data_IF_508803185660
#
_entry.id   IF_508803185660
#
_cell.length_a   1.000
_cell.length_b   1.000
_cell.length_c   1.000
_cell.angle_alpha   90.00
_cell.angle_beta   90.00
_cell.angle_gamma   90.00
#
_symmetry.space_group_name_H-M   'P 1'
#
loop_
_entity.id
_entity.type
_entity.pdbx_description
1 polymer ?
#
# COMPACT_ATOMS: atom_id res chain seq x y z
N UNK A 1 1.27 -9.61 31.72
CA UNK A 1 0.39 -9.95 30.20
C UNK A 1 1.04 -9.27 29.06
N UNK A 2 2.02 -9.63 28.06
CA UNK A 2 2.05 -8.83 27.03
C UNK A 2 1.32 -8.95 25.75
N UNK A 3 0.27 -7.91 25.65
CA UNK A 3 -0.10 -7.62 24.12
C UNK A 3 0.08 -7.54 23.46
N UNK A 4 0.96 -8.44 22.71
CA UNK A 4 1.77 -7.72 21.11
C UNK A 4 0.56 -7.23 20.15
N UNK A 5 0.18 -5.95 20.42
CA UNK A 5 -0.55 -5.33 19.30
C UNK A 5 0.11 -5.24 17.68
N UNK A 6 -0.52 -6.24 16.95
CA UNK A 6 0.64 -6.11 15.43
C UNK A 6 -0.41 -5.22 14.89
N UNK A 7 -0.28 -4.40 14.33
CA UNK A 7 -0.92 -3.16 13.25
C UNK A 7 -0.59 -3.54 12.29
N UNK A 8 -1.59 -4.04 11.39
CA UNK A 8 -1.12 -4.54 9.88
C UNK A 8 -1.76 -3.26 9.08
N UNK A 9 -1.46 -2.96 7.95
CA UNK A 9 -1.67 -1.99 6.75
C UNK A 9 -2.53 -3.07 6.17
N UNK A 10 -4.03 -2.19 5.97
CA UNK A 10 -5.18 -2.43 5.34
C UNK A 10 -5.09 -1.65 3.97
N UNK A 11 -5.50 -2.52 2.74
CA UNK A 11 -5.39 -1.38 1.47
C UNK A 11 -6.40 -1.60 1.21
N UNK A 12 -7.71 -0.60 1.12
CA UNK A 12 -9.36 -0.59 0.96
C UNK A 12 -9.58 0.15 0.08
N UNK A 13 -8.32 1.00 -0.57
CA UNK A 13 -8.85 2.47 -1.17
C UNK A 13 -8.19 2.26 -2.65
N UNK A 14 -9.24 1.54 -3.83
CA UNK A 14 -8.27 1.85 -5.24
C UNK A 14 -7.70 2.83 -5.54
N UNK A 15 -8.24 4.19 -5.45
CA UNK A 15 -7.52 5.42 -6.11
C UNK A 15 -6.55 5.31 -5.05
N UNK A 16 -6.08 5.24 -4.03
CA UNK A 16 -4.50 5.26 -2.91
C UNK A 16 -3.68 4.06 -3.84
N UNK A 17 -4.48 2.61 -4.56
CA UNK A 17 -3.74 2.04 -4.83
C UNK A 17 -3.25 2.45 -5.87
N UNK A 18 -3.95 2.84 -7.39
CA UNK A 18 -3.54 3.47 -8.68
C UNK A 18 -2.70 4.81 -8.24
N UNK A 19 -2.94 5.90 -7.38
CA UNK A 19 -1.70 6.65 -7.07
C UNK A 19 -0.61 6.12 -6.48
N UNK A 20 -0.13 4.98 -5.53
CA UNK A 20 0.65 4.36 -5.84
C UNK A 20 1.36 4.06 -6.56
N UNK A 21 1.08 3.14 -7.38
CA UNK A 21 1.31 2.76 -8.44
C UNK A 21 2.07 3.53 -9.79
N UNK A 22 1.17 5.05 -9.79
CA UNK A 22 1.93 5.89 -10.65
C UNK A 22 3.05 6.60 -10.24
N UNK A 23 2.97 6.97 -8.69
CA UNK A 23 4.14 7.36 -8.25
C UNK A 23 5.60 6.58 -8.32
N UNK A 24 5.10 5.25 -7.99
CA UNK A 24 6.17 4.21 -8.04
C UNK A 24 6.61 4.36 -9.45
N UNK A 25 6.07 4.56 -10.62
CA UNK A 25 6.06 3.81 -11.61
C UNK A 25 5.74 2.65 -12.23
N UNK A 26 5.15 1.67 -11.98
CA UNK A 26 4.80 0.93 -12.27
C UNK A 26 3.35 0.68 -12.96
N UNK A 27 3.26 -0.64 -13.67
CA UNK A 27 1.69 -1.00 -14.66
C UNK A 27 0.56 -0.48 -13.71
N UNK A 28 -0.46 0.07 -14.34
CA UNK A 28 -1.49 0.25 -13.33
C UNK A 28 -2.23 -0.80 -13.06
N UNK A 29 -3.01 -0.92 -12.02
CA UNK A 29 -3.29 -1.61 -10.80
C UNK A 29 -4.74 -2.50 -11.88
N UNK A 30 -5.16 -3.86 -11.70
CA UNK A 30 -6.20 -4.10 -12.67
C UNK A 30 -6.82 -5.18 -11.88
N UNK A 31 -8.21 -5.05 -11.62
CA UNK A 31 -8.92 -6.06 -11.23
C UNK A 31 -9.52 -7.20 -11.40
N UNK A 32 -8.54 -8.24 -11.26
CA UNK A 32 -9.14 -9.58 -11.53
C UNK A 32 -8.81 -10.63 -10.38
N UNK A 33 -9.11 -12.00 -11.47
CA UNK A 33 -8.10 -12.98 -10.52
C UNK A 33 -6.70 -13.60 -11.11
N UNK A 34 -6.37 -13.45 -9.74
CA UNK A 34 -4.64 -13.97 -10.41
C UNK A 34 -4.35 -15.03 -9.59
N UNK A 35 -3.47 -16.08 -10.47
CA UNK A 35 -3.05 -17.06 -9.96
C UNK A 35 -1.72 -17.12 -9.33
N UNK A 36 -1.62 -17.57 -8.04
CA UNK A 36 -0.44 -17.29 -6.61
C UNK A 36 -0.12 -18.43 -7.00
N UNK A 37 1.05 -18.76 -6.75
CA UNK A 37 2.06 -19.88 -6.66
C UNK A 37 0.93 -21.39 -6.47
N UNK A 38 0.39 -21.22 -5.10
CA UNK A 38 -0.46 -22.38 -4.71
C UNK A 38 -1.50 -22.31 -4.41
N UNK A 39 -2.26 -20.86 -4.74
CA UNK A 39 -3.38 -20.30 -4.75
C UNK A 39 -4.10 -19.36 -5.84
N UNK A 40 -5.37 -19.20 -5.81
CA UNK A 40 -6.05 -17.76 -6.24
C UNK A 40 -6.73 -17.22 -5.59
N UNK A 41 -6.42 -15.35 -6.38
CA UNK A 41 -6.42 -14.66 -5.41
C UNK A 41 -7.71 -13.10 -6.20
N UNK A 42 -8.53 -13.17 -5.55
CA UNK A 42 -9.20 -11.95 -6.55
C UNK A 42 -9.09 -10.55 -5.78
N UNK A 43 -9.15 -9.47 -6.62
CA UNK A 43 -8.93 -8.23 -6.02
C UNK A 43 -7.94 -7.27 -6.96
N UNK A 44 -7.65 -6.29 -7.12
CA UNK A 44 -6.74 -5.03 -7.14
C UNK A 44 -5.60 -5.58 -7.59
N UNK A 45 -4.81 -6.00 -8.01
CA UNK A 45 -3.63 -6.50 -8.61
C UNK A 45 -2.46 -5.90 -9.05
N UNK A 46 -1.43 -5.82 -8.29
CA UNK A 46 0.06 -4.73 -8.39
C UNK A 46 1.26 -4.92 -8.36
N UNK A 47 1.65 -5.36 -9.77
CA UNK A 47 2.68 -5.57 -10.37
C UNK A 47 3.67 -4.64 -9.80
N UNK A 48 4.65 -5.61 -8.91
CA UNK A 48 6.07 -4.88 -8.25
C UNK A 48 7.33 -5.32 -9.39
N UNK A 49 8.19 -4.84 -8.89
CA UNK A 49 9.26 -5.03 -9.72
C UNK A 49 10.47 -6.17 -9.03
N UNK A 50 10.39 -7.27 -10.00
CA UNK A 50 11.39 -8.71 -9.59
C UNK A 50 10.57 -9.12 -9.20
N UNK A 51 8.99 -9.21 -8.79
CA UNK A 51 8.21 -10.09 -8.44
C UNK A 51 8.04 -11.11 -9.49
N UNK A 52 7.28 -12.42 -9.32
CA UNK A 52 7.13 -13.42 -10.12
C UNK A 52 5.78 -13.55 -10.10
N UNK A 53 4.85 -13.21 -9.13
CA UNK A 53 3.45 -12.95 -8.84
C UNK A 53 2.51 -11.43 -8.40
N UNK A 54 1.91 -10.95 -9.23
CA UNK A 54 1.27 -9.73 -9.28
C UNK A 54 0.93 -9.61 -7.18
N UNK A 55 1.13 -8.48 -6.80
CA UNK A 55 0.66 -8.19 -4.98
C UNK A 55 -1.08 -8.06 -5.12
N UNK A 56 -1.80 -9.36 -4.75
CA UNK A 56 -3.35 -8.97 -5.00
C UNK A 56 -3.65 -8.29 -3.83
N UNK A 57 -4.53 -6.72 -4.02
CA UNK A 57 -5.30 -6.10 -3.05
C UNK A 57 -6.49 -6.18 -2.99
N UNK A 58 -7.25 -7.44 -1.67
CA UNK A 58 -8.68 -7.28 -1.66
C UNK A 58 -8.82 -6.03 -1.27
N UNK A 59 -9.43 -5.37 -1.75
CA UNK A 59 -10.13 -4.12 -1.12
C UNK A 59 -11.46 -4.00 -0.27
N UNK A 60 -12.16 -5.16 -0.08
CA UNK A 60 -13.08 -5.53 0.38
C UNK A 60 -12.88 -5.55 1.74
N UNK A 61 -11.96 -6.94 1.81
CA UNK A 61 -11.44 -7.22 3.42
C UNK A 61 -10.18 -5.96 3.92
N UNK A 62 -9.62 -5.97 2.48
CA UNK A 62 -8.51 -4.76 3.51
C UNK A 62 -7.07 -5.89 3.56
N UNK A 63 -7.35 -6.85 3.03
CA UNK A 63 -6.13 -7.76 2.91
C UNK A 63 -5.35 -8.30 1.57
N UNK A 64 -3.86 -7.92 2.26
CA UNK A 64 -3.00 -8.14 1.05
C UNK A 64 -2.72 -9.69 0.78
N UNK A 65 -2.99 -10.01 -0.81
CA UNK A 65 -2.94 -12.07 -0.86
C UNK A 65 -1.51 -11.61 -1.74
N UNK A 66 -0.33 -12.03 -1.57
CA UNK A 66 0.90 -12.51 -2.13
C UNK A 66 2.04 -13.74 -1.63
N UNK A 67 2.66 -14.12 -2.36
CA UNK A 67 3.74 -15.18 -2.32
C UNK A 67 5.26 -14.76 -2.77
N UNK A 68 5.87 -14.33 -1.80
CA UNK A 68 7.09 -14.17 -2.17
C UNK A 68 8.15 -15.13 -1.74
N UNK A 69 7.64 -16.12 -1.22
CA UNK A 69 8.29 -17.64 -1.13
C UNK A 69 9.68 -17.00 0.06
N UNK A 70 10.12 -16.81 0.66
CA UNK A 70 10.77 -16.32 1.13
C UNK A 70 11.91 -15.26 1.10
N UNK A 71 11.13 -14.64 -0.11
CA UNK A 71 12.01 -13.35 -0.79
C UNK A 71 12.43 -14.31 -2.04
N UNK A 72 12.25 -15.24 -2.51
CA UNK A 72 12.89 -15.56 -3.68
C UNK A 72 11.85 -15.53 -4.98
N UNK A 73 10.93 -15.07 -4.66
CA UNK A 73 9.90 -14.27 -5.79
C UNK A 73 9.63 -13.07 -5.29
N UNK A 74 10.13 -12.17 -4.80
CA UNK A 74 9.95 -10.55 -5.26
C UNK A 74 11.11 -10.23 -3.75
N UNK A 75 11.54 -8.97 -3.40
CA UNK A 75 11.91 -8.50 -2.60
C UNK A 75 11.25 -7.88 -1.78
N UNK A 76 10.82 -8.38 -0.65
CA UNK A 76 9.66 -7.46 0.24
C UNK A 76 10.20 -5.81 0.51
N UNK A 77 11.06 -5.44 0.20
CA UNK A 77 11.43 -3.98 0.19
C UNK A 77 10.41 -3.52 -1.08
N UNK A 78 10.50 -3.94 -2.04
CA UNK A 78 9.87 -3.65 -3.26
C UNK A 78 7.89 -3.09 -2.46
N UNK A 79 7.80 -4.23 -1.57
CA UNK A 79 6.35 -4.17 -0.99
C UNK A 79 6.36 -3.37 -0.07
N UNK A 80 7.37 -3.22 0.68
CA UNK A 80 7.32 -2.03 1.62
C UNK A 80 7.32 -1.32 1.43
N UNK A 81 8.06 -0.64 0.36
CA UNK A 81 8.12 0.47 -0.50
C UNK A 81 6.21 0.96 -1.06
N UNK A 82 5.90 0.33 -1.64
CA UNK A 82 4.69 0.30 -2.44
C UNK A 82 3.40 0.96 -0.80
N UNK A 83 3.67 -0.14 0.14
CA UNK A 83 2.51 0.01 1.23
C UNK A 83 2.78 1.24 1.68
N UNK A 84 4.00 1.83 1.65
CA UNK A 84 4.04 3.18 2.46
C UNK A 84 4.28 4.19 1.61
N UNK A 85 4.04 3.93 0.49
CA UNK A 85 3.50 5.14 -0.79
C UNK A 85 1.75 4.87 -0.49
N UNK A 86 1.69 4.10 -0.82
CA UNK A 86 -0.20 3.62 -0.25
C UNK A 86 -0.50 4.85 1.08
N UNK A 87 0.20 4.56 1.80
CA UNK A 87 -0.55 5.22 3.40
C UNK A 87 -0.40 6.71 2.92
N UNK A 88 1.17 7.11 2.23
CA UNK A 88 0.93 8.65 2.05
C UNK A 88 -0.40 8.82 1.56
N UNK A 89 -0.37 8.25 -0.03
CA UNK A 89 -1.62 8.73 -1.15
C UNK A 89 -2.92 8.33 -0.37
N UNK A 90 -3.46 7.68 0.66
CA UNK A 90 -4.31 6.99 1.33
C UNK A 90 -4.67 8.49 2.29
N UNK A 91 -3.32 9.06 3.42
CA UNK A 91 -4.00 9.77 4.31
C UNK A 91 -3.73 11.47 3.35
N UNK A 92 -3.23 11.48 2.45
CA UNK A 92 -3.44 12.79 1.72
C UNK A 92 -4.57 12.83 1.42
N UNK A 93 -5.06 11.97 0.36
CA UNK A 93 -6.96 11.74 0.22
C UNK A 93 -7.66 11.79 0.98
N UNK A 94 -7.52 11.30 2.58
CA UNK A 94 -8.06 11.72 3.50
C UNK A 94 -8.33 13.04 3.93
N UNK A 95 -7.51 13.14 4.65
CA UNK A 95 -7.10 14.79 4.64
C UNK A 95 -7.41 16.04 4.01
N UNK A 96 -7.37 15.65 2.53
CA UNK A 96 -8.01 16.75 1.25
C UNK A 96 -9.30 16.61 1.87
N UNK A 97 -9.93 15.46 1.94
CA UNK A 97 -11.51 15.21 1.66
C UNK A 97 -11.56 16.12 3.12
N UNK A 98 -11.36 15.96 4.15
CA UNK A 98 -11.41 16.80 5.82
C UNK A 98 -11.15 17.98 5.31
N UNK A 99 -10.54 18.71 4.85
CA UNK A 99 -10.05 20.09 4.32
C UNK A 99 -8.64 20.60 5.22
N UNK A 100 -8.13 19.40 5.60
CA UNK A 100 -6.71 19.23 6.55
C UNK A 100 -5.57 18.98 4.79
N UNK A 101 -4.17 19.69 5.18
CA UNK A 101 -3.33 19.84 4.55
C UNK A 101 -2.29 18.67 4.97
N UNK A 102 -1.92 18.18 4.08
CA UNK A 102 -0.62 17.14 4.50
C UNK A 102 0.96 17.77 3.88
N UNK A 103 1.15 17.24 5.13
CA UNK A 103 3.56 17.95 4.67
C UNK A 103 4.04 16.39 4.44
N UNK A 104 4.59 15.81 4.11
CA UNK A 104 5.64 14.91 3.86
C UNK A 104 7.00 15.35 4.29
N UNK A 105 7.47 14.60 4.42
CA UNK A 105 9.27 14.58 5.18
C UNK A 105 9.70 13.01 5.15
N UNK A 106 10.97 13.01 3.77
CA UNK A 106 11.76 12.01 3.53
C UNK A 106 12.56 11.73 4.75
N UNK A 107 12.64 10.40 5.82
CA UNK A 107 14.02 10.58 6.75
C UNK A 107 14.79 9.78 5.80
N UNK A 108 16.01 10.26 6.42
CA UNK A 108 17.58 9.49 6.14
C UNK A 108 17.51 7.99 5.94
N UNK A 109 16.08 7.23 7.12
CA UNK A 109 16.43 5.92 7.14
C UNK A 109 15.56 5.54 6.09
N UNK A 110 15.50 6.07 5.43
CA UNK A 110 14.01 5.88 4.20
C UNK A 110 12.52 5.57 4.69
N UNK A 111 12.18 6.01 5.95
CA UNK A 111 10.96 6.56 6.38
C UNK A 111 10.35 7.71 5.69
N UNK A 112 8.93 7.91 5.81
CA UNK A 112 8.19 8.77 5.84
C UNK A 112 7.49 9.57 6.66
N UNK A 113 7.73 10.22 7.09
CA UNK A 113 7.15 11.34 8.41
C UNK A 113 6.05 12.32 7.63
N UNK A 114 4.43 11.73 7.55
CA UNK A 114 3.63 12.53 7.41
C UNK A 114 3.38 13.67 8.49
N UNK A 115 2.92 14.91 8.02
CA UNK A 115 2.25 15.51 9.27
C UNK A 115 0.98 16.30 9.12
N UNK A 116 -0.31 15.82 9.38
CA UNK A 116 -1.20 16.68 8.58
C UNK A 116 -1.94 17.44 9.68
N UNK A 117 -1.75 19.17 9.57
CA UNK A 117 -2.12 19.95 9.69
C UNK A 117 -3.45 20.20 9.77
N UNK A 118 -4.41 19.75 11.00
CA UNK A 118 -5.52 20.18 10.88
C UNK A 118 -5.77 21.92 11.03
N UNK A 119 -6.93 22.18 10.37
CA UNK A 119 -7.11 23.30 10.32
C UNK A 119 -8.13 23.68 11.20
N UNK A 120 -7.93 24.14 12.36
CA UNK A 120 -9.09 23.81 13.38
C UNK A 120 -10.31 25.00 12.85
N UNK A 121 -11.14 24.14 12.93
CA UNK A 121 -12.98 24.04 12.79
C UNK A 121 -12.79 25.18 14.33
N UNK A 122 -13.24 26.60 14.11
CA UNK A 122 -14.07 27.00 15.30
C UNK A 122 -15.27 27.15 15.42
#
# INVERSE_FOLDING_TARGET
MSHIVQIQTEVRDPVAVTSACHRLKLSEPVQDTFKLFSSEATGLGVELPEWRYPVVCNTASGQLQYDNFEGRWGDRSHLNQFLQVYAVEKTRIEARRKGHTVTEQAQADGSIKLTVQVGGAE
#
